data_IF_415845299714
#
_entry.id   IF_415845299714
#
_cell.length_a   1.000
_cell.length_b   1.000
_cell.length_c   1.000
_cell.angle_alpha   90.00
_cell.angle_beta   90.00
_cell.angle_gamma   90.00
#
_symmetry.space_group_name_H-M   'P 1'
#
loop_
_entity.id
_entity.type
_entity.pdbx_description
1 polymer ?
#
# COMPACT_ATOMS: atom_id res chain seq x y z
N UNK A 1 -4.16 13.29 4.52
CA UNK A 1 -4.50 13.57 3.69
C UNK A 1 -4.87 13.21 3.24
N UNK A 2 -5.91 13.85 2.18
CA UNK A 2 -7.18 13.64 1.27
C UNK A 2 -6.64 12.44 0.09
N UNK A 3 -6.50 11.61 -0.23
CA UNK A 3 -5.41 10.92 -1.40
C UNK A 3 -5.46 9.60 -1.44
N UNK A 4 -5.55 8.86 -2.25
CA UNK A 4 -5.99 7.71 -2.40
C UNK A 4 -5.04 6.64 -2.98
N UNK A 5 -4.01 6.14 -2.04
CA UNK A 5 -3.31 5.14 -2.24
C UNK A 5 -3.57 3.89 -2.45
N UNK A 6 -3.27 3.34 -3.83
CA UNK A 6 -3.48 1.87 -4.19
C UNK A 6 -2.69 1.04 -4.13
N UNK A 7 -2.63 -0.29 -3.42
CA UNK A 7 -1.60 -1.46 -2.94
C UNK A 7 -2.40 -2.34 -3.57
N UNK A 8 -1.57 -3.00 -4.73
CA UNK A 8 -1.59 -4.20 -5.87
C UNK A 8 -0.44 -4.84 -6.29
N UNK A 9 -0.86 -6.29 -5.99
CA UNK A 9 0.01 -7.17 -6.35
C UNK A 9 0.11 -7.07 -8.01
N UNK A 10 1.35 -7.05 -8.86
CA UNK A 10 1.54 -7.89 -10.31
C UNK A 10 2.41 -9.07 -10.78
N UNK A 11 2.00 -9.71 -11.74
CA UNK A 11 2.98 -10.69 -11.81
C UNK A 11 2.58 -10.71 -13.87
N UNK A 12 4.10 -10.59 -14.64
CA UNK A 12 3.88 -11.12 -16.19
C UNK A 12 3.22 -9.69 -16.80
N UNK A 13 3.08 -8.28 -16.04
CA UNK A 13 1.98 -7.08 -16.35
C UNK A 13 0.62 -6.96 -15.92
N UNK A 14 0.30 -7.78 -15.05
CA UNK A 14 -1.23 -8.58 -14.45
C UNK A 14 -1.36 -8.29 -13.31
N UNK A 15 -2.59 -8.39 -12.71
CA UNK A 15 -3.16 -8.06 -11.40
C UNK A 15 -3.07 -9.66 -10.90
N UNK A 16 -2.27 -9.57 -9.98
CA UNK A 16 -1.84 -11.35 -9.15
C UNK A 16 -3.08 -11.27 -8.14
N UNK A 17 -3.06 -12.30 -7.83
CA UNK A 17 -4.26 -12.67 -6.37
C UNK A 17 -3.72 -12.55 -5.13
N UNK A 18 -4.58 -11.72 -4.47
CA UNK A 18 -4.60 -11.57 -3.27
C UNK A 18 -3.25 -11.20 -1.84
N UNK A 19 -2.89 -10.42 -1.69
CA UNK A 19 -1.98 -10.85 -0.92
C UNK A 19 -2.83 -11.02 0.77
N UNK A 20 -4.18 -10.91 1.04
CA UNK A 20 -5.06 -10.88 2.18
C UNK A 20 -4.63 -11.23 3.40
N UNK A 21 -4.28 -12.54 3.19
CA UNK A 21 -3.95 -13.21 4.52
C UNK A 21 -2.72 -12.46 5.32
N UNK A 22 -1.61 -12.20 4.66
CA UNK A 22 -0.36 -11.14 4.96
C UNK A 22 -1.33 -9.97 5.28
N UNK A 23 -2.07 -9.47 4.76
CA UNK A 23 -2.49 -7.78 4.92
C UNK A 23 -3.08 -8.25 6.09
N UNK A 24 -3.73 -8.90 6.66
CA UNK A 24 -4.78 -9.13 7.92
C UNK A 24 -3.68 -9.31 8.94
N UNK A 25 -2.91 -10.07 8.74
CA UNK A 25 -2.02 -10.32 9.33
C UNK A 25 -1.23 -9.44 10.82
N UNK A 26 -0.92 -8.49 9.49
CA UNK A 26 0.29 -6.99 9.40
C UNK A 26 -0.88 -6.18 10.32
N UNK A 27 -1.63 -6.13 10.01
CA UNK A 27 -3.01 -4.77 10.19
C UNK A 27 -3.32 -5.45 11.45
N UNK A 28 -4.09 -6.70 11.96
CA UNK A 28 -4.41 -7.40 13.53
C UNK A 28 -4.30 -6.05 14.21
N UNK A 29 -2.76 -5.63 14.78
CA UNK A 29 -2.27 -5.11 15.84
C UNK A 29 -2.99 -3.68 15.92
N UNK A 30 -3.34 -2.72 14.66
CA UNK A 30 -3.90 -1.68 13.87
C UNK A 30 -5.47 -1.52 14.19
N UNK A 31 -6.02 -2.30 14.05
CA UNK A 31 -7.44 -2.33 13.62
C UNK A 31 -8.45 -1.76 15.17
N UNK A 32 -8.66 -0.42 14.74
CA UNK A 32 -10.01 -0.01 15.47
C UNK A 32 -11.23 -0.32 15.90
N UNK A 33 -11.53 -1.79 14.74
CA UNK A 33 -12.42 -2.57 14.69
C UNK A 33 -12.10 -3.57 13.90
N UNK A 34 -13.12 -4.82 14.38
CA UNK A 34 -12.92 -6.18 13.47
C UNK A 34 -13.65 -5.84 12.12
N UNK A 35 -13.27 -5.78 10.94
CA UNK A 35 -13.24 -5.76 9.26
C UNK A 35 -14.79 -6.10 9.27
N UNK A 36 -15.39 -4.92 8.31
CA UNK A 36 -16.61 -5.18 7.85
C UNK A 36 -17.02 -5.00 6.35
N UNK A 37 -17.24 -5.67 5.77
CA UNK A 37 -17.35 -5.40 3.99
C UNK A 37 -16.66 -4.95 3.58
N UNK A 38 -15.42 -5.62 3.63
CA UNK A 38 -14.02 -5.20 3.23
C UNK A 38 -12.96 -4.36 3.92
N UNK A 39 -14.02 -2.96 4.66
CA UNK A 39 -13.58 -2.19 5.06
C UNK A 39 -13.42 -2.33 6.64
N UNK A 40 -12.23 -1.28 6.97
CA UNK A 40 -11.13 -1.27 8.40
C UNK A 40 -10.92 0.17 8.56
N UNK A 41 -10.62 0.95 9.62
CA UNK A 41 -9.79 2.02 10.66
C UNK A 41 -8.50 1.45 11.02
N UNK A 42 -7.66 2.01 10.29
CA UNK A 42 -5.68 1.30 11.23
C UNK A 42 -5.95 2.78 12.17
N UNK A 43 -5.42 2.50 13.46
CA UNK A 43 -5.41 3.55 14.28
C UNK A 43 -3.50 2.94 14.78
N UNK A 44 -2.75 4.24 14.55
CA UNK A 44 -1.13 4.06 14.92
C UNK A 44 -1.42 5.02 16.04
N UNK A 45 0.16 5.08 16.21
CA UNK A 45 0.62 6.23 17.45
C UNK A 45 0.33 7.51 17.07
N UNK A 46 0.52 8.17 15.85
CA UNK A 46 0.72 9.54 15.22
C UNK A 46 -0.62 9.73 14.08
N UNK A 47 -1.29 8.87 13.90
CA UNK A 47 -2.03 9.03 13.16
C UNK A 47 -3.30 7.72 12.98
N UNK A 48 -3.52 7.85 11.47
CA UNK A 48 -4.71 7.10 11.40
C UNK A 48 -4.91 6.56 9.42
N UNK A 49 -5.85 5.42 8.81
CA UNK A 49 -6.14 5.62 7.94
C UNK A 49 -6.86 4.44 7.73
N UNK A 50 -8.03 5.08 6.61
CA UNK A 50 -9.29 4.03 5.86
C UNK A 50 -8.46 3.17 5.17
N UNK A 51 -8.88 1.80 5.18
CA UNK A 51 -8.50 0.55 4.50
C UNK A 51 -9.83 0.10 4.01
N UNK A 52 -9.95 -0.30 2.70
CA UNK A 52 -10.61 -0.65 1.89
C UNK A 52 -10.20 -1.87 0.69
N UNK A 53 -10.65 -2.90 0.53
CA UNK A 53 -10.64 -4.40 -0.29
C UNK A 53 -9.85 -5.50 0.50
N UNK A 54 -10.06 -5.19 1.91
CA UNK A 54 -10.14 -6.33 2.33
C UNK A 54 -10.07 -7.54 1.80
N UNK A 55 -11.17 -7.57 1.13
CA UNK A 55 -12.25 -8.81 0.68
C UNK A 55 -11.61 -9.15 -0.86
N UNK A 56 -10.54 -8.57 -1.25
CA UNK A 56 -10.37 -8.26 -3.09
C UNK A 56 -8.94 -8.39 -2.99
N UNK A 57 -8.55 -8.46 -4.21
CA UNK A 57 -6.95 -8.44 -4.76
C UNK A 57 -6.21 -7.54 -4.19
N UNK A 58 -6.69 -6.20 -3.60
CA UNK A 58 -5.96 -4.98 -3.74
C UNK A 58 -6.39 -4.13 -2.66
N UNK A 59 -5.69 -3.50 -1.83
CA UNK A 59 -6.30 -2.07 -0.97
C UNK A 59 -6.45 -1.01 -1.98
N UNK A 60 -7.33 0.11 -1.36
CA UNK A 60 -7.37 1.09 -1.05
C UNK A 60 -7.26 1.66 -0.13
N UNK A 61 -6.13 2.66 0.22
CA UNK A 61 -5.95 3.47 1.64
C UNK A 61 -6.02 4.84 1.16
N UNK A 62 -6.87 5.42 2.52
CA UNK A 62 -7.22 7.19 2.26
C UNK A 62 -7.46 7.68 3.61
N UNK A 63 -7.34 8.62 3.63
CA UNK A 63 -7.35 9.32 4.73
C UNK A 63 -5.72 9.04 5.63
N UNK A 64 -4.90 8.99 5.00
CA UNK A 64 -3.65 8.04 5.64
C UNK A 64 -3.21 9.51 6.60
N UNK A 65 -2.68 9.56 7.59
CA UNK A 65 -2.28 10.58 8.10
C UNK A 65 -1.15 9.76 9.64
N UNK A 66 -0.40 10.61 9.70
CA UNK A 66 1.20 9.87 10.90
C UNK A 66 1.69 9.33 9.75
N UNK A 67 2.96 9.23 10.56
CA UNK A 67 4.41 8.99 9.85
C UNK A 67 4.50 7.24 9.85
N UNK A 68 3.81 6.31 10.85
CA UNK A 68 3.35 5.14 11.35
C UNK A 68 2.75 4.63 10.38
N UNK A 69 2.10 5.37 9.81
CA UNK A 69 0.96 5.29 8.91
C UNK A 69 1.56 4.65 7.85
N UNK A 70 2.24 5.62 7.18
CA UNK A 70 3.06 4.65 6.46
C UNK A 70 3.96 4.17 6.17
N UNK A 71 4.85 3.62 7.36
CA UNK A 71 5.74 2.46 7.62
C UNK A 71 4.68 1.45 7.70
N UNK A 72 3.32 1.44 8.24
CA UNK A 72 2.49 0.26 8.23
C UNK A 72 2.24 -0.32 6.68
N UNK A 73 1.94 1.07 5.97
CA UNK A 73 1.54 0.21 4.76
C UNK A 73 2.97 -0.48 3.90
N UNK A 74 3.81 0.44 3.91
CA UNK A 74 5.40 -0.36 3.85
C UNK A 74 5.25 -1.85 4.24
N UNK A 75 5.33 -1.75 5.19
CA UNK A 75 5.43 -3.06 5.79
C UNK A 75 3.80 -4.37 5.23
N UNK A 76 2.89 -3.82 5.41
CA UNK A 76 1.71 -4.58 4.55
C UNK A 76 2.32 -5.14 3.14
N UNK A 77 2.60 -4.18 2.35
CA UNK A 77 3.18 -4.13 0.82
C UNK A 77 4.67 -4.97 0.89
N UNK A 78 4.98 -5.15 1.93
CA UNK A 78 6.12 -6.22 1.90
C UNK A 78 5.68 -7.52 2.24
N UNK A 79 4.68 -8.00 3.12
CA UNK A 79 4.40 -9.40 3.48
C UNK A 79 3.58 -9.48 2.33
N UNK A 80 2.76 -8.98 1.80
CA UNK A 80 1.82 -9.35 0.62
C UNK A 80 2.15 -8.93 -0.52
N UNK A 81 3.81 -8.63 -0.91
CA UNK A 81 3.95 -8.26 -2.22
C UNK A 81 3.27 -7.01 -3.48
N UNK A 82 2.91 -6.44 -2.80
CA UNK A 82 2.35 -5.21 -3.12
C UNK A 82 3.16 -4.04 -3.50
N UNK A 83 2.91 -3.42 -4.47
CA UNK A 83 3.36 -2.31 -5.46
C UNK A 83 2.40 -1.56 -4.77
N UNK A 84 2.94 -0.07 -4.10
CA UNK A 84 2.34 0.70 -3.88
C UNK A 84 2.22 1.69 -5.19
N UNK A 85 0.79 2.28 -5.41
CA UNK A 85 0.23 3.49 -6.56
C UNK A 85 -0.59 4.68 -5.69
N UNK A 86 0.31 5.83 -5.06
CA UNK A 86 -0.23 6.72 -4.80
C UNK A 86 -0.92 7.83 -6.03
N UNK A 87 -1.96 7.84 -6.10
CA UNK A 87 -2.67 8.64 -7.16
C UNK A 87 -2.06 10.08 -7.62
N UNK A 88 -1.05 10.04 -8.72
CA UNK A 88 -0.39 11.10 -9.20
C UNK A 88 1.13 11.53 -8.56
N UNK A 89 1.29 10.58 -7.66
CA UNK A 89 2.92 10.20 -7.37
C UNK A 89 3.04 9.02 -8.84
N UNK A 90 4.58 9.23 -8.21
CA UNK A 90 5.16 7.78 -9.15
C UNK A 90 5.01 6.14 -8.52
N UNK A 91 4.71 5.14 -9.15
CA UNK A 91 4.42 4.05 -8.92
C UNK A 91 5.47 4.01 -7.35
N UNK A 92 5.14 3.02 -6.49
CA UNK A 92 6.41 3.07 -5.71
C UNK A 92 6.68 1.21 -5.88
N UNK A 93 7.96 0.73 -5.45
CA UNK A 93 7.76 -1.19 -5.32
C UNK A 93 9.00 -0.90 -4.26
N UNK A 94 9.16 -2.23 -3.73
CA UNK A 94 9.98 -1.97 -2.71
C UNK A 94 11.28 -3.14 -3.27
N UNK A 95 11.78 -3.12 -4.41
CA UNK A 95 12.71 -4.21 -4.86
C UNK A 95 12.53 -3.87 -6.73
N UNK A 96 13.98 -3.51 -6.89
CA UNK A 96 13.83 -3.70 -8.55
C UNK A 96 13.89 -5.12 -9.32
N UNK A 97 13.43 -5.93 -8.89
CA UNK A 97 13.23 -7.40 -9.37
C UNK A 97 11.38 -7.05 -9.25
N UNK A 98 10.45 -6.39 -8.85
CA UNK A 98 9.35 -5.94 -8.84
C UNK A 98 8.58 -5.69 -10.13
N UNK A 99 9.68 -4.70 -10.86
CA UNK A 99 9.67 -3.37 -12.26
C UNK A 99 9.02 -4.36 -13.31
N UNK A 100 9.82 -5.27 -13.88
CA UNK A 100 9.70 -5.97 -15.04
C UNK A 100 7.78 -6.81 -14.95
N UNK A 101 7.79 -6.70 -13.50
CA UNK A 101 6.28 -7.42 -13.02
C UNK A 101 5.32 -6.80 -13.19
N UNK A 102 5.50 -5.23 -13.66
CA UNK A 102 4.24 -4.27 -13.72
C UNK A 102 3.60 -3.75 -14.81
N UNK A 103 2.86 -3.60 -14.88
CA UNK A 103 2.13 -3.37 -16.31
C UNK A 103 3.15 -1.75 -16.82
N UNK A 104 2.98 -2.10 -18.16
CA UNK A 104 3.74 -0.99 -19.01
C UNK A 104 4.02 0.18 -18.64
N UNK A 105 2.87 0.90 -18.51
CA UNK A 105 2.11 2.04 -18.09
C UNK A 105 2.69 2.77 -16.64
N UNK A 106 3.09 1.95 -16.05
CA UNK A 106 3.38 1.93 -14.55
C UNK A 106 4.93 1.29 -14.45
N UNK A 107 5.95 1.09 -15.42
CA UNK A 107 7.47 0.64 -15.48
C UNK A 107 8.24 1.94 -15.12
N UNK A 108 7.67 3.27 -16.38
CA UNK A 108 9.00 4.33 -16.60
C UNK A 108 9.17 4.77 -15.46
N UNK A 109 8.05 5.03 -14.86
CA UNK A 109 8.07 5.80 -13.51
C UNK A 109 8.16 5.47 -12.16
N UNK A 110 8.83 4.06 -12.24
CA UNK A 110 8.75 3.39 -11.07
C UNK A 110 9.91 3.84 -10.12
N UNK A 111 9.76 4.27 -8.32
CA UNK A 111 10.87 4.42 -7.80
C UNK A 111 10.63 3.51 -7.01
N UNK A 112 11.76 3.05 -6.02
CA UNK A 112 12.18 1.64 -5.06
C UNK A 112 12.42 2.55 -3.81
N UNK A 113 11.47 2.12 -3.09
CA UNK A 113 11.92 2.44 -1.70
C UNK A 113 11.49 1.56 -0.83
N UNK A 114 12.43 2.12 0.61
CA UNK A 114 12.91 0.72 1.51
C UNK A 114 12.41 1.16 3.09
N UNK A 115 11.31 2.34 2.83
CA UNK A 115 10.91 2.34 4.22
C UNK A 115 9.41 3.33 3.93
N UNK A 116 8.36 3.38 5.33
CA UNK A 116 7.34 3.95 5.39
C UNK A 116 8.28 5.63 4.64
N UNK A 117 9.11 6.10 5.50
CA UNK A 117 9.52 7.44 5.68
C UNK A 117 9.90 7.48 4.11
N UNK A 118 10.52 6.45 3.02
CA UNK A 118 11.11 6.87 1.95
C UNK A 118 9.60 7.07 0.80
N UNK A 119 8.65 6.24 1.05
CA UNK A 119 7.10 6.65 0.67
C UNK A 119 6.57 8.10 0.59
N UNK A 120 7.11 7.89 1.79
CA UNK A 120 5.90 9.44 2.59
C UNK A 120 6.98 10.67 1.44
N UNK A 121 8.12 10.51 1.55
CA UNK A 121 8.91 11.64 0.79
C UNK A 121 8.36 11.59 -0.59
N UNK A 122 8.50 10.76 -1.47
CA UNK A 122 7.68 10.42 -2.76
C UNK A 122 6.53 10.70 -2.90
N UNK A 123 5.49 10.37 -2.11
CA UNK A 123 4.32 11.12 -1.93
C UNK A 123 4.64 13.07 -1.78
N UNK A 124 5.16 13.29 -1.15
CA UNK A 124 5.44 14.65 -0.51
C UNK A 124 5.75 15.83 -2.02
N UNK A 125 6.86 15.10 -2.92
CA UNK A 125 7.57 15.86 -3.58
C UNK A 125 6.61 16.12 -4.94
N UNK A 126 5.54 15.91 -5.03
CA UNK A 126 4.94 15.92 -6.36
C UNK A 126 3.62 16.70 -5.91
#
# INVERSE_FOLDING_TARGET
MNFDIFLQRFTGGDVAPTGRVATVTVLERYLADPPAGGYTEIITRDGRADVYGLDGDGLMINHAEGRDVFELMFQVSKAAGYVIMPVGSPTCVLDESMIPHLPEVLRHDAVVVSSGDDLLRVILTT
#
